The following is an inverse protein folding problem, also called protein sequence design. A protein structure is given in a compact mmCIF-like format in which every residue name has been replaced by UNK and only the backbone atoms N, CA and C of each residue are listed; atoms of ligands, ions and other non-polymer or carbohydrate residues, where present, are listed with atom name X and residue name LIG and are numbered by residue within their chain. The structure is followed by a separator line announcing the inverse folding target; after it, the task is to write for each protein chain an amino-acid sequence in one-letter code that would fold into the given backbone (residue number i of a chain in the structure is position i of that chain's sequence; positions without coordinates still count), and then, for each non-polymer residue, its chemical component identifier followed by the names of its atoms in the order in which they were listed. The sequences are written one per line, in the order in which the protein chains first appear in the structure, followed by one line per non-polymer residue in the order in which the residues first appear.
data_IF_342055454074
#
_entry.id   IF_342055454074
#
_cell.length_a   1.000
_cell.length_b   1.000
_cell.length_c   1.000
_cell.angle_alpha   90.00
_cell.angle_beta   90.00
_cell.angle_gamma   90.00
#
_symmetry.space_group_name_H-M   'P 1'
#
loop_
_entity.id
_entity.type
_entity.pdbx_description
1 polymer ?
#
# COMPACT_ATOMS: atom_id res chain seq x y z
N UNK A 1 17.53 -14.33 4.65
CA UNK A 1 17.13 -13.88 6.44
C UNK A 1 16.60 -12.80 6.27
N UNK A 2 15.70 -12.44 7.03
CA UNK A 2 14.68 -10.80 6.50
C UNK A 2 15.23 -10.58 8.52
N UNK A 3 16.02 -9.09 8.42
CA UNK A 3 16.28 -8.70 9.85
C UNK A 3 15.41 -7.84 10.22
N UNK A 4 14.86 -8.58 11.41
CA UNK A 4 13.51 -7.12 12.22
C UNK A 4 14.21 -7.39 13.36
N UNK A 5 13.74 -5.79 13.86
CA UNK A 5 14.21 -5.98 15.22
C UNK A 5 13.39 -4.87 15.83
N UNK A 6 13.18 -4.71 17.21
CA UNK A 6 12.46 -3.53 18.60
C UNK A 6 13.10 -1.99 17.90
N UNK A 7 11.93 -1.37 18.20
CA UNK A 7 12.80 -0.19 18.04
C UNK A 7 11.60 0.96 19.19
N UNK A 8 12.22 1.63 19.83
CA UNK A 8 11.80 2.98 20.50
C UNK A 8 11.09 4.03 19.95
N UNK A 9 9.95 3.94 19.79
CA UNK A 9 8.96 4.27 18.91
C UNK A 9 8.29 5.65 19.67
N UNK A 10 8.13 6.95 19.55
CA UNK A 10 7.38 8.07 19.48
C UNK A 10 5.79 7.70 19.36
N UNK A 11 4.82 8.01 20.04
CA UNK A 11 4.00 7.56 20.19
C UNK A 11 3.10 8.16 20.94
N UNK A 12 1.57 8.15 20.17
CA UNK A 12 0.37 9.20 21.29
C UNK A 12 0.48 8.91 22.59
N UNK A 13 0.36 9.31 23.70
CA UNK A 13 0.14 8.83 24.87
C UNK A 13 -1.41 8.65 25.25
N UNK A 14 -1.99 7.65 26.10
CA UNK A 14 -2.61 6.71 25.80
C UNK A 14 -3.95 7.76 25.92
N UNK A 15 -4.30 8.59 26.89
CA UNK A 15 -5.11 9.77 27.15
C UNK A 15 -5.56 10.60 25.43
N UNK A 16 -3.91 10.71 24.98
CA UNK A 16 -4.76 11.72 23.80
C UNK A 16 -4.67 10.93 22.64
N UNK A 17 -5.00 9.73 22.14
CA UNK A 17 -5.00 8.47 20.91
C UNK A 17 -6.11 9.15 20.63
N UNK A 18 -7.31 9.51 20.89
CA UNK A 18 -8.53 9.73 20.04
C UNK A 18 -8.24 11.74 19.53
N UNK A 19 -8.05 11.97 20.35
CA UNK A 19 -7.30 13.54 19.75
C UNK A 19 -6.85 13.55 18.59
N UNK A 20 -5.65 12.25 18.20
CA UNK A 20 -4.59 12.31 17.01
C UNK A 20 -5.25 11.89 15.64
N UNK A 21 -6.12 10.67 16.67
CA UNK A 21 -6.97 9.68 15.44
C UNK A 21 -8.03 10.32 15.13
N UNK A 22 -8.73 11.71 15.31
CA UNK A 22 -9.85 11.99 15.12
C UNK A 22 -9.58 13.21 14.32
N UNK A 23 -7.94 13.71 13.75
CA UNK A 23 -7.85 14.86 12.84
C UNK A 23 -7.64 14.09 11.55
N UNK A 24 -8.17 14.28 10.79
CA UNK A 24 -7.61 13.62 9.49
C UNK A 24 -6.49 14.84 9.28
N UNK A 25 -5.44 13.24 8.88
CA UNK A 25 -4.08 13.49 8.33
C UNK A 25 -4.29 13.96 6.64
N UNK A 26 -5.22 14.06 6.38
CA UNK A 26 -5.62 14.41 4.70
C UNK A 26 -5.40 15.61 4.22
N UNK A 27 -5.08 16.38 4.83
CA UNK A 27 -4.68 17.65 4.94
C UNK A 27 -3.21 17.96 4.75
N UNK A 28 -2.14 17.02 4.78
CA UNK A 28 -1.03 16.76 4.83
C UNK A 28 -0.48 15.66 3.73
N UNK A 29 -0.79 15.66 2.99
CA UNK A 29 -0.13 14.58 1.58
C UNK A 29 1.32 15.23 1.78
N UNK A 30 1.97 14.32 2.02
CA UNK A 30 3.66 13.92 1.81
C UNK A 30 3.90 14.97 0.28
N UNK A 31 3.54 14.83 -0.67
CA UNK A 31 4.06 15.89 -1.93
C UNK A 31 3.44 17.17 -1.45
N UNK A 32 2.32 17.56 -0.77
CA UNK A 32 2.22 19.14 -0.94
C UNK A 32 3.22 19.84 0.68
N UNK A 33 3.52 18.82 1.11
CA UNK A 33 4.77 19.30 1.97
C UNK A 33 6.02 19.67 1.97
N UNK A 34 6.43 18.89 0.79
CA UNK A 34 7.70 19.27 0.27
C UNK A 34 7.78 20.14 -0.60
N UNK A 35 6.80 20.62 -1.56
CA UNK A 35 7.24 21.44 -2.16
C UNK A 35 7.10 23.18 -2.07
N UNK A 36 6.64 23.40 -0.81
CA UNK A 36 5.92 24.97 -0.59
C UNK A 36 6.04 25.52 0.81
N UNK A 37 7.54 24.89 1.82
CA UNK A 37 7.28 25.43 2.55
C UNK A 37 9.19 25.44 2.66
N UNK A 38 9.50 26.48 2.95
CA UNK A 38 10.72 27.06 4.13
C UNK A 38 10.34 26.55 5.44
N UNK A 39 9.31 26.44 5.90
CA UNK A 39 8.90 26.47 7.16
C UNK A 39 8.30 24.66 7.15
N UNK A 40 9.31 23.85 7.75
CA UNK A 40 8.81 22.35 8.29
C UNK A 40 7.83 22.48 9.40
N UNK A 41 6.48 21.84 8.91
CA UNK A 41 5.37 22.04 10.08
C UNK A 41 5.78 20.64 10.82
N UNK A 42 6.44 19.92 10.80
CA UNK A 42 6.44 18.56 11.39
C UNK A 42 7.17 18.68 12.48
N UNK A 43 8.17 19.88 12.12
CA UNK A 43 9.10 20.44 13.48
C UNK A 43 8.54 21.20 14.21
N UNK A 44 7.62 22.13 14.05
CA UNK A 44 6.73 22.81 14.30
C UNK A 44 5.67 21.63 15.39
N UNK A 45 4.84 21.17 14.93
CA UNK A 45 3.78 20.26 15.34
C UNK A 45 4.52 19.09 16.22
N UNK A 46 5.70 18.42 16.20
CA UNK A 46 6.30 17.99 17.15
C UNK A 46 6.91 18.75 18.06
N UNK A 47 7.37 19.74 17.64
CA UNK A 47 7.90 20.70 19.29
C UNK A 47 6.82 21.05 20.05
N UNK A 48 5.33 20.80 19.25
CA UNK A 48 3.90 21.69 20.32
C UNK A 48 3.72 20.03 20.79
N UNK A 49 3.13 19.54 20.09
CA UNK A 49 3.39 18.11 20.57
C UNK A 49 4.17 17.63 21.69
N UNK A 50 5.52 17.65 21.41
CA UNK A 50 6.61 17.16 23.02
C UNK A 50 6.08 18.06 24.08
N UNK A 51 5.78 19.58 23.58
CA UNK A 51 5.53 20.69 24.95
C UNK A 51 4.24 20.11 25.67
N UNK A 52 3.32 19.95 25.19
CA UNK A 52 2.01 19.31 25.40
C UNK A 52 1.85 17.91 25.77
N UNK A 53 2.99 17.03 26.04
CA UNK A 53 2.86 15.63 26.08
C UNK A 53 1.88 14.70 25.60
N UNK A 54 1.56 15.36 24.44
CA UNK A 54 0.54 14.23 23.22
C UNK A 54 1.22 13.22 22.64
N UNK A 55 3.14 13.21 22.89
CA UNK A 55 3.66 12.25 22.04
C UNK A 55 4.48 11.83 23.60
N UNK A 56 4.71 10.33 23.29
CA UNK A 56 5.97 9.87 24.11
C UNK A 56 6.71 8.62 23.84
N UNK A 57 7.95 9.04 23.79
CA UNK A 57 8.98 8.47 23.61
C UNK A 57 9.10 7.11 24.23
N UNK A 58 8.91 5.41 24.00
CA UNK A 58 9.84 4.27 24.44
C UNK A 58 10.51 4.71 25.10
N UNK A 59 10.80 4.55 26.27
CA UNK A 59 12.23 3.82 27.20
C UNK A 59 12.97 2.53 26.34
N UNK A 60 11.82 1.75 26.55
CA UNK A 60 12.46 0.15 25.96
C UNK A 60 12.31 0.21 24.46
N UNK A 61 13.62 -0.79 23.89
CA UNK A 61 12.67 -0.67 22.51
C UNK A 61 12.22 -2.17 22.34
N UNK A 62 11.15 -2.19 21.48
CA UNK A 62 9.52 -2.65 21.75
C UNK A 62 9.37 -3.37 19.60
N UNK A 63 8.34 -4.53 20.55
CA UNK A 63 7.58 -4.61 19.07
C UNK A 63 6.39 -4.43 19.32
N UNK A 64 5.55 -3.55 18.57
CA UNK A 64 4.16 -3.66 18.09
C UNK A 64 3.35 -4.10 17.81
N UNK A 65 2.10 -5.30 17.99
CA UNK A 65 1.17 -5.91 17.44
C UNK A 65 -0.09 -4.82 17.52
N UNK A 66 -0.28 -4.53 15.84
CA UNK A 66 -1.02 -4.02 15.68
C UNK A 66 -1.99 -4.52 14.82
N UNK A 67 -3.21 -4.24 15.22
CA UNK A 67 -4.57 -4.46 15.04
C UNK A 67 -5.95 -3.97 14.45
N UNK A 68 -6.14 -3.88 13.25
CA UNK A 68 -7.36 -3.13 12.67
C UNK A 68 -8.41 -3.90 12.49
N UNK A 69 -9.60 -3.93 13.13
CA UNK A 69 -11.19 -4.42 12.41
C UNK A 69 -12.00 -4.05 12.04
N UNK A 70 -12.84 -4.16 11.34
CA UNK A 70 -14.07 -4.02 10.87
C UNK A 70 -15.27 -5.23 11.00
N UNK A 71 -16.44 -4.16 10.56
CA UNK A 71 -17.44 -5.80 10.22
C UNK A 71 -17.43 -6.72 9.75
N UNK A 72 -15.99 -6.91 9.14
CA UNK A 72 -15.77 -8.00 8.04
C UNK A 72 -14.80 -8.58 7.95
N UNK A 73 -13.66 -7.84 8.18
CA UNK A 73 -12.41 -8.44 8.17
C UNK A 73 -11.33 -7.65 9.37
N UNK A 74 -10.58 -8.37 9.92
CA UNK A 74 -9.34 -8.56 10.65
C UNK A 74 -8.38 -8.34 9.96
N UNK A 75 -7.02 -7.39 9.99
CA UNK A 75 -5.86 -6.79 9.39
C UNK A 75 -5.39 -7.22 10.91
N UNK A 76 -4.07 -7.93 11.58
CA UNK A 76 -2.70 -7.74 12.28
C UNK A 76 -1.92 -8.52 11.74
N UNK A 77 -0.93 -7.41 12.31
CA UNK A 77 0.44 -7.96 12.13
C UNK A 77 1.10 -6.91 13.11
N UNK A 78 2.82 -6.89 12.79
CA UNK A 78 3.94 -6.60 13.72
C UNK A 78 4.23 -5.12 13.04
N UNK A 79 4.36 -4.13 14.12
CA UNK A 79 4.85 -2.89 13.67
C UNK A 79 6.64 -2.78 14.13
N UNK A 80 8.06 -2.76 13.41
CA UNK A 80 9.07 -3.48 13.28
C UNK A 80 10.04 -2.03 12.61
N UNK A 81 11.24 -2.05 13.08
CA UNK A 81 12.36 -1.76 12.29
C UNK A 81 13.27 -3.01 11.55
N UNK A 82 12.66 -2.82 10.22
CA UNK A 82 13.45 -3.32 8.85
C UNK A 82 14.62 -3.13 8.59
N UNK A 83 15.69 -4.38 8.19
CA UNK A 83 16.59 -3.89 7.44
C UNK A 83 16.80 -2.81 6.32
N UNK A 84 17.11 -2.01 5.87
CA UNK A 84 17.60 -1.28 4.82
C UNK A 84 18.46 -2.48 3.76
N UNK A 85 19.56 -3.18 4.28
CA UNK A 85 20.30 -3.80 3.75
C UNK A 85 19.71 -4.81 2.99
N UNK A 86 18.39 -5.74 3.43
CA UNK A 86 17.50 -6.47 3.26
C UNK A 86 16.97 -6.08 1.93
N UNK A 87 16.18 -5.24 1.67
CA UNK A 87 15.81 -4.45 0.82
C UNK A 87 16.89 -4.13 -0.35
N UNK A 88 18.03 -3.84 -0.36
CA UNK A 88 19.11 -3.47 -1.08
C UNK A 88 19.93 -5.55 -1.43
N UNK A 89 19.74 -5.81 -0.92
CA UNK A 89 20.13 -7.70 -1.23
C UNK A 89 18.93 -8.22 -2.01
N UNK A 90 17.89 -7.67 -1.99
CA UNK A 90 16.65 -8.57 -2.64
C UNK A 90 16.08 -9.98 -1.62
N UNK A 91 16.01 -9.32 -0.39
CA UNK A 91 15.27 -10.19 0.56
C UNK A 91 14.47 -9.95 0.73
N UNK A 92 13.80 -8.65 1.07
CA UNK A 92 12.85 -7.85 0.56
C UNK A 92 12.37 -7.70 -0.82
N UNK A 93 10.95 -8.21 -1.74
CA UNK A 93 10.72 -8.53 -2.71
C UNK A 93 10.71 -7.32 -3.12
N UNK A 94 10.40 -6.73 -4.26
CA UNK A 94 9.63 -5.35 -5.14
C UNK A 94 9.03 -5.92 -6.14
N UNK A 95 7.96 -5.54 -6.49
CA UNK A 95 7.31 -6.09 -7.50
C UNK A 95 6.31 -4.60 -8.67
N UNK A 96 7.30 -3.45 -8.13
CA UNK A 96 7.08 -2.23 -8.93
C UNK A 96 8.54 -1.20 -8.71
N UNK A 97 8.29 -0.47 -9.54
CA UNK A 97 9.58 0.26 -10.17
C UNK A 97 9.17 1.25 -9.54
N UNK A 98 10.27 2.00 -8.85
CA UNK A 98 9.87 3.46 -8.26
C UNK A 98 10.61 4.54 -9.11
N UNK A 99 9.86 5.98 -8.72
CA UNK A 99 10.15 7.08 -9.66
C UNK A 99 11.29 7.86 -8.46
N UNK A 100 12.58 7.87 -9.27
CA UNK A 100 13.63 8.50 -8.68
C UNK A 100 13.40 10.04 -7.95
N UNK A 101 12.31 11.26 -9.02
CA UNK A 101 12.40 12.28 -7.97
C UNK A 101 11.32 12.15 -7.15
N UNK A 102 10.47 11.05 -6.82
CA UNK A 102 9.94 10.82 -5.41
C UNK A 102 10.85 10.21 -4.52
N UNK A 103 11.61 9.42 -4.82
CA UNK A 103 12.69 8.62 -3.72
C UNK A 103 13.44 9.94 -3.61
N UNK A 104 13.84 10.90 -3.99
CA UNK A 104 14.65 12.15 -3.65
C UNK A 104 13.95 13.37 -2.70
N UNK A 105 12.70 13.27 -2.81
CA UNK A 105 11.75 14.00 -2.13
C UNK A 105 11.44 13.14 -0.73
N UNK A 106 11.29 11.77 -0.71
CA UNK A 106 11.39 11.14 0.55
C UNK A 106 12.06 11.15 1.15
N UNK A 107 13.37 11.24 0.63
CA UNK A 107 14.36 11.21 1.56
C UNK A 107 14.42 12.74 2.22
N UNK A 108 14.43 13.66 1.11
CA UNK A 108 14.60 15.17 2.00
C UNK A 108 13.61 15.15 3.24
N UNK A 109 12.72 14.67 2.64
CA UNK A 109 11.17 14.77 4.15
C UNK A 109 11.83 13.92 5.27
N UNK A 110 12.75 12.80 5.20
CA UNK A 110 13.29 11.66 6.45
C UNK A 110 14.28 12.47 6.85
N UNK A 111 15.14 13.15 6.00
CA UNK A 111 16.57 13.78 6.72
C UNK A 111 15.62 15.11 7.78
N UNK A 112 14.45 16.02 6.92
CA UNK A 112 14.41 17.03 7.83
C UNK A 112 13.50 16.83 8.74
N UNK A 113 12.58 15.62 8.58
CA UNK A 113 11.67 15.26 9.94
C UNK A 113 12.48 14.22 10.84
N UNK A 114 13.38 13.29 10.76
CA UNK A 114 14.47 12.70 11.15
C UNK A 114 13.50 11.48 12.02
N UNK A 115 12.52 11.25 11.11
CA UNK A 115 11.22 9.66 11.87
C UNK A 115 10.60 9.36 10.28
N UNK A 116 10.67 8.33 10.31
CA UNK A 116 8.83 7.94 9.53
C UNK A 116 8.02 7.49 10.17
N UNK A 117 6.74 8.39 9.52
CA UNK A 117 5.17 8.68 9.74
C UNK A 117 4.51 7.73 9.41
N UNK A 118 4.66 6.99 8.21
CA UNK A 118 3.86 5.78 7.86
C UNK A 118 4.90 4.91 8.01
N UNK A 119 4.33 3.42 8.33
CA UNK A 119 5.55 1.88 7.78
C UNK A 119 5.14 1.80 6.74
N UNK A 120 6.03 1.01 5.96
CA UNK A 120 6.10 0.31 4.55
C UNK A 120 5.26 -1.29 4.88
N UNK A 121 4.30 -1.19 4.18
CA UNK A 121 3.65 -2.47 4.13
C UNK A 121 4.86 -3.91 3.66
N UNK A 122 4.72 -5.00 4.55
CA UNK A 122 5.59 -6.01 3.92
C UNK A 122 4.84 -6.87 4.61
N UNK A 123 4.61 -8.13 3.51
CA UNK A 123 3.91 -9.69 4.10
C UNK A 123 4.73 -10.96 4.39
N UNK A 124 4.77 -11.43 4.68
CA UNK A 124 5.45 -13.15 5.11
C UNK A 124 4.35 -13.85 4.47
N UNK A 125 5.21 -15.30 4.76
CA UNK A 125 4.18 -16.37 4.59
C UNK A 125 3.78 -17.00 5.49
N UNK A 126 2.83 -17.47 5.92
CA UNK A 126 1.86 -18.23 7.08
C UNK A 126 2.48 -18.85 7.60
N UNK A 127 2.36 -18.66 9.35
CA UNK A 127 2.97 -19.51 10.19
C UNK A 127 2.21 -20.13 11.15
N UNK A 128 2.01 -21.11 11.35
CA UNK A 128 0.49 -21.71 12.10
C UNK A 128 1.20 -21.19 13.75
N UNK A 129 2.52 -21.63 14.00
CA UNK A 129 3.16 -21.32 15.68
C UNK A 129 3.58 -20.12 15.27
N UNK A 130 3.84 -19.22 14.39
CA UNK A 130 3.88 -17.96 15.18
C UNK A 130 2.74 -17.41 15.04
N UNK A 131 1.50 -17.40 15.06
CA UNK A 131 0.81 -16.89 15.00
C UNK A 131 -0.71 -17.29 16.22
N UNK A 132 -0.10 -18.68 16.76
CA UNK A 132 0.23 -18.67 18.13
C UNK A 132 0.57 -17.36 18.97
N UNK A 133 2.15 -17.42 18.92
CA UNK A 133 2.80 -16.57 19.44
C UNK A 133 2.01 -15.47 19.64
N UNK A 134 1.72 -14.52 18.42
CA UNK A 134 0.89 -13.23 18.46
C UNK A 134 -0.82 -13.44 18.97
N UNK A 135 -1.74 -14.80 19.09
CA UNK A 135 -2.41 -14.83 19.71
C UNK A 135 -2.16 -14.93 21.48
N UNK A 136 -1.34 -15.33 21.58
CA UNK A 136 -0.62 -15.49 23.53
C UNK A 136 -0.51 -14.02 23.52
N UNK A 137 0.14 -13.43 22.94
CA UNK A 137 0.23 -11.90 23.10
C UNK A 137 -0.46 -10.77 23.12
N UNK A 138 -1.52 -11.31 22.48
CA UNK A 138 -2.96 -10.65 22.32
C UNK A 138 -3.87 -11.02 23.61
N UNK A 139 -3.69 -11.61 24.17
CA UNK A 139 -4.53 -11.98 25.88
C UNK A 139 -4.25 -10.73 26.71
N UNK A 140 -2.98 -10.24 26.80
CA UNK A 140 -2.86 -8.99 27.64
C UNK A 140 -4.01 -8.16 26.98
N UNK A 141 -4.33 -7.34 28.13
CA UNK A 141 -4.72 -5.90 27.64
C UNK A 141 -3.99 -5.27 26.86
N UNK A 142 -4.95 -4.30 25.38
CA UNK A 142 -3.54 -3.89 24.66
C UNK A 142 -3.65 -2.60 25.20
N UNK A 143 -2.57 -1.94 24.68
CA UNK A 143 -1.88 -0.42 25.21
C UNK A 143 -3.08 0.71 24.80
N UNK A 144 -3.03 0.37 23.29
CA UNK A 144 -4.68 1.43 22.48
C UNK A 144 -5.61 0.17 22.25
N UNK A 145 -6.50 1.17 22.68
CA UNK A 145 -8.35 0.50 22.07
C UNK A 145 -8.96 1.65 21.26
N UNK A 146 -9.61 2.15 20.48
CA UNK A 146 -9.80 3.05 19.85
C UNK A 146 -10.50 2.74 18.55
N UNK A 147 -12.15 3.75 18.81
CA UNK A 147 -12.41 3.27 16.95
C UNK A 147 -12.40 4.78 16.61
N UNK A 148 -12.77 4.51 14.97
CA UNK A 148 -12.10 5.70 14.23
C UNK A 148 -13.62 6.38 13.47
N UNK A 149 -14.02 7.64 12.71
CA UNK A 149 -15.22 7.55 12.22
C UNK A 149 -15.02 6.69 10.83
N UNK A 150 -14.51 6.03 10.63
CA UNK A 150 -15.24 5.05 9.61
C UNK A 150 -15.16 3.68 10.12
N UNK A 151 -15.70 3.49 11.43
CA UNK A 151 -16.10 2.47 12.11
C UNK A 151 -14.94 1.07 12.52
N UNK A 152 -13.57 1.61 12.10
CA UNK A 152 -12.71 0.79 12.48
C UNK A 152 -12.11 0.40 13.69
N UNK A 153 -12.23 -0.33 14.33
CA UNK A 153 -11.70 -1.02 15.57
C UNK A 153 -10.28 -1.01 15.42
N UNK A 154 -9.52 -0.49 16.47
CA UNK A 154 -7.83 -0.14 16.70
C UNK A 154 -7.38 -0.65 17.34
N UNK A 155 -6.50 -1.76 17.81
CA UNK A 155 -5.78 -1.98 18.76
C UNK A 155 -4.26 -2.14 18.77
N UNK A 156 -3.47 -2.00 19.81
CA UNK A 156 -2.06 -1.95 19.75
C UNK A 156 -1.71 -2.50 20.82
N UNK A 157 -0.56 -3.66 21.00
CA UNK A 157 -0.17 -4.10 22.03
C UNK A 157 1.44 -3.76 22.07
N UNK A 158 2.32 -3.87 23.06
CA UNK A 158 3.56 -3.61 23.42
C UNK A 158 4.25 -4.70 23.61
N UNK A 159 5.10 -5.11 23.02
CA UNK A 159 5.55 -6.13 23.18
C UNK A 159 7.40 -6.03 24.07
N UNK A 160 7.55 -6.27 25.15
CA UNK A 160 8.93 -5.85 25.86
C UNK A 160 9.28 -6.92 26.58
N UNK A 161 8.25 -8.18 26.61
CA UNK A 161 9.14 -9.22 27.26
C UNK A 161 10.14 -9.91 26.35
N UNK A 162 11.50 -10.31 26.51
CA UNK A 162 12.63 -10.36 25.98
C UNK A 162 12.48 -11.58 25.74
N UNK A 163 11.68 -12.65 25.66
CA UNK A 163 11.14 -14.33 25.44
C UNK A 163 10.54 -14.09 23.92
N UNK A 164 9.11 -12.99 24.71
CA UNK A 164 8.55 -12.75 23.12
C UNK A 164 9.05 -11.81 22.13
N UNK A 165 10.07 -11.16 22.48
CA UNK A 165 10.94 -10.53 21.26
C UNK A 165 11.95 -11.62 20.76
N UNK A 166 12.29 -12.01 21.28
CA UNK A 166 13.22 -13.41 21.08
C UNK A 166 12.33 -14.41 19.86
N UNK A 167 11.67 -14.81 20.14
CA UNK A 167 10.75 -15.27 19.29
C UNK A 167 10.12 -14.76 17.92
N UNK A 168 9.61 -13.53 18.08
CA UNK A 168 9.41 -12.24 17.27
C UNK A 168 10.93 -12.71 15.95
N UNK A 169 11.74 -11.85 16.64
CA UNK A 169 13.40 -12.48 15.95
C UNK A 169 13.30 -13.50 15.44
N UNK A 170 13.29 -14.91 16.13
CA UNK A 170 13.71 -15.59 15.79
C UNK A 170 12.61 -16.16 14.39
N UNK A 171 11.50 -16.02 14.14
CA UNK A 171 10.80 -16.14 13.03
C UNK A 171 11.13 -15.52 11.79
N UNK A 172 11.66 -14.20 12.44
CA UNK A 172 12.06 -13.57 11.10
C UNK A 172 13.46 -13.84 10.58
N UNK A 173 13.81 -14.35 11.13
CA UNK A 173 15.52 -14.50 10.83
C UNK A 173 15.31 -16.31 9.86
N UNK A 174 14.05 -17.27 9.86
CA UNK A 174 14.35 -18.27 9.65
C UNK A 174 13.64 -18.05 8.05
N UNK A 175 12.46 -16.58 7.78
CA UNK A 175 12.05 -15.67 6.65
C UNK A 175 13.20 -15.72 5.84
N UNK A 176 12.91 -16.31 4.68
CA UNK A 176 13.75 -16.59 3.40
C UNK A 176 13.80 -14.86 2.40
N UNK A 177 12.49 -14.59 2.20
CA UNK A 177 12.03 -13.43 1.88
C UNK A 177 10.50 -12.80 2.24
N UNK A 178 10.51 -11.43 2.86
CA UNK A 178 9.73 -10.58 2.81
C UNK A 178 9.21 -9.64 1.66
N UNK A 179 7.69 -9.68 1.08
CA UNK A 179 7.44 -8.87 0.02
C UNK A 179 6.79 -7.56 0.25
N UNK A 180 7.20 -6.41 -0.41
CA UNK A 180 6.33 -5.52 -0.61
C UNK A 180 5.32 -5.04 -1.34
N UNK A 181 3.77 -4.73 -0.07
CA UNK A 181 2.87 -4.77 -0.51
C UNK A 181 2.51 -3.43 -0.91
N UNK A 182 2.59 -2.49 -0.03
CA UNK A 182 2.98 -1.11 -0.17
C UNK A 182 4.12 -0.38 0.54
N UNK A 183 4.41 0.63 -0.37
CA UNK A 183 5.24 1.85 0.14
C UNK A 183 6.90 1.82 -0.46
N UNK A 184 7.06 0.91 -1.72
CA UNK A 184 8.03 1.00 -2.85
C UNK A 184 8.86 2.22 -2.23
N UNK A 185 8.29 3.29 -2.57
CA UNK A 185 9.02 5.15 -2.84
C UNK A 185 9.57 5.31 -0.76
N UNK A 186 8.68 4.62 0.08
CA UNK A 186 9.53 4.99 0.99
C UNK A 186 10.50 4.05 1.46
N UNK A 187 10.48 2.94 1.37
CA UNK A 187 11.86 1.57 0.92
C UNK A 187 12.89 2.17 0.44
N UNK A 188 12.78 2.52 -1.04
CA UNK A 188 13.60 3.30 -2.13
C UNK A 188 14.43 4.22 -1.16
N UNK A 189 13.20 5.61 -0.57
CA UNK A 189 14.19 6.63 0.09
C UNK A 189 14.77 6.27 1.38
N UNK A 190 14.52 5.39 2.48
CA UNK A 190 15.16 5.24 3.04
C UNK A 190 16.57 4.09 3.35
N UNK A 191 16.57 3.82 1.82
CA UNK A 191 18.04 3.23 1.50
C UNK A 191 18.70 4.35 0.98
N UNK A 192 18.29 5.15 -0.32
CA UNK A 192 19.32 6.47 0.10
C UNK A 192 19.46 7.33 1.51
N UNK A 193 18.77 7.58 2.07
CA UNK A 193 19.15 8.13 2.98
C UNK A 193 20.17 7.82 4.01
N UNK A 194 19.75 6.16 3.70
CA UNK A 194 20.76 5.09 4.85
C UNK A 194 22.20 5.29 4.18
N UNK A 195 22.47 5.71 2.89
CA UNK A 195 24.02 5.54 2.21
C UNK A 195 24.32 6.94 2.17
N UNK A 196 23.65 8.34 2.19
CA UNK A 196 24.20 9.57 2.39
C UNK A 196 24.67 9.27 3.73
N UNK A 197 23.66 8.72 4.74
CA UNK A 197 24.83 8.67 6.10
C UNK A 197 25.15 8.16 6.58
N UNK A 198 25.27 6.84 5.93
CA UNK A 198 26.51 5.86 6.17
C UNK A 198 27.70 6.98 5.20
N UNK A 199 27.78 7.53 4.49
CA UNK A 199 28.58 7.88 3.78
C UNK A 199 29.57 9.15 4.22
N UNK A 200 28.49 9.84 5.13
CA UNK A 200 29.01 11.33 6.28
C UNK A 200 29.45 10.88 7.40
N UNK A 201 29.48 9.27 8.04
CA UNK A 201 29.15 9.12 9.28
C UNK A 201 30.67 7.90 9.18
N UNK A 202 31.78 8.55 9.63
CA UNK A 202 33.57 8.18 9.51
C UNK A 202 33.70 6.94 10.64
N UNK A 203 32.37 6.93 11.62
CA UNK A 203 32.18 6.01 12.87
C UNK A 203 31.01 4.72 12.37
N UNK A 204 30.41 4.49 11.58
CA UNK A 204 29.37 3.36 11.16
C UNK A 204 29.73 2.37 11.36
N UNK A 205 28.89 1.80 12.43
CA UNK A 205 28.91 0.48 13.15
C UNK A 205 27.77 -0.65 12.28
N UNK A 206 26.99 -0.12 11.46
CA UNK A 206 25.96 -1.09 10.96
C UNK A 206 24.93 -1.05 11.61
N UNK A 207 24.99 -0.74 13.28
CA UNK A 207 23.70 -0.40 14.23
C UNK A 207 22.85 0.86 14.43
N UNK A 208 23.08 2.05 13.17
CA UNK A 208 22.79 3.32 13.29
C UNK A 208 21.24 2.95 13.10
N UNK A 209 20.42 4.00 13.38
CA UNK A 209 19.28 3.46 12.95
C UNK A 209 18.69 4.36 11.27
N UNK A 210 19.38 4.47 10.70
CA UNK A 210 19.22 5.25 9.34
C UNK A 210 19.54 3.60 8.29
N UNK A 211 20.01 2.68 9.11
CA UNK A 211 20.16 1.25 8.51
C UNK A 211 18.77 0.69 8.57
N UNK A 212 17.71 1.11 9.05
CA UNK A 212 16.31 0.90 9.51
C UNK A 212 15.17 1.78 8.83
N UNK A 213 13.90 1.19 8.17
CA UNK A 213 12.90 1.74 8.33
C UNK A 213 11.52 0.95 9.23
N UNK A 214 10.77 1.78 9.35
CA UNK A 214 9.88 1.28 10.21
C UNK A 214 8.84 0.73 8.72
N UNK A 215 8.26 -0.57 8.90
CA UNK A 215 7.54 -1.58 8.59
C UNK A 215 6.44 -2.29 9.32
N UNK A 216 4.87 -2.22 8.94
CA UNK A 216 3.98 -3.08 8.97
C UNK A 216 4.06 -4.63 8.27
N UNK A 217 4.28 -5.32 9.18
CA UNK A 217 4.47 -6.53 8.82
C UNK A 217 3.40 -7.52 8.84
N UNK A 218 2.33 -8.05 7.73
CA UNK A 218 1.15 -8.96 7.79
C UNK A 218 1.38 -10.78 7.45
N UNK A 219 0.58 -11.43 7.54
CA UNK A 219 1.15 -12.68 7.15
C UNK A 219 0.37 -12.73 5.69
N UNK A 220 0.39 -13.17 5.03
CA UNK A 220 -0.08 -12.97 3.62
C UNK A 220 -1.56 -13.73 3.25
N UNK A 221 -1.99 -14.27 3.79
CA UNK A 221 -3.61 -14.61 4.42
C UNK A 221 -4.37 -13.10 4.65
N UNK A 222 -3.62 -12.37 5.47
CA UNK A 222 -4.28 -10.98 6.18
C UNK A 222 -3.85 -10.04 4.84
N UNK A 223 -3.41 -9.92 3.24
CA UNK A 223 -3.40 -9.03 2.68
C UNK A 223 -4.38 -9.45 1.91
N UNK A 224 -5.64 -8.45 1.61
CA UNK A 224 -6.70 -8.24 0.62
C UNK A 224 -6.38 -7.25 -0.63
N UNK A 225 -6.13 -7.84 -1.07
CA UNK A 225 -6.23 -7.15 -3.02
C UNK A 225 -7.66 -6.92 -3.60
N UNK A 226 -7.70 -5.46 -3.68
CA UNK A 226 -9.10 -4.80 -3.40
C UNK A 226 -9.15 -4.80 -5.07
N UNK A 227 -10.27 -4.95 -5.48
CA UNK A 227 -10.94 -4.49 -7.13
C UNK A 227 -9.74 -3.12 -7.70
N UNK A 228 -9.63 -3.02 -8.55
CA UNK A 228 -8.43 -2.31 -9.07
C UNK A 228 -9.01 -1.48 -10.57
N UNK A 229 -10.19 -0.87 -10.26
CA UNK A 229 -11.06 -0.46 -11.14
C UNK A 229 -10.24 0.80 -12.32
N UNK A 230 -10.35 0.93 -13.23
CA UNK A 230 -10.14 1.48 -14.32
C UNK A 230 -10.70 2.74 -14.87
N UNK A 231 -10.31 3.61 -14.96
CA UNK A 231 -11.68 5.13 -15.55
C UNK A 231 -10.91 5.84 -16.76
N UNK A 232 -11.37 5.88 -18.28
CA UNK A 232 -10.66 6.31 -19.18
C UNK A 232 -11.44 7.41 -19.58
N UNK A 233 -11.14 8.50 -20.02
CA UNK A 233 -11.87 10.26 -20.29
C UNK A 233 -11.86 10.00 -21.67
N UNK A 234 -11.41 9.03 -22.31
CA UNK A 234 -11.89 9.78 -23.40
C UNK A 234 -11.28 7.98 -24.90
N UNK A 235 -11.91 8.20 -25.92
CA UNK A 235 -11.63 6.79 -26.49
C UNK A 235 -10.55 6.97 -27.71
N UNK A 236 -9.77 7.66 -27.36
CA UNK A 236 -8.24 8.18 -28.28
C UNK A 236 -8.58 7.95 -29.73
N UNK A 237 -10.15 9.29 -29.80
CA UNK A 237 -10.14 9.40 -31.33
C UNK A 237 -11.60 8.59 -31.86
N UNK A 238 -11.50 7.30 -31.38
CA UNK A 238 -12.47 6.31 -31.78
C UNK A 238 -14.04 6.70 -31.49
N UNK A 239 -15.23 6.58 -32.53
CA UNK A 239 -16.13 6.41 -32.12
C UNK A 239 -16.56 5.49 -30.79
N UNK A 240 -17.76 5.13 -30.59
CA UNK A 240 -18.00 3.95 -29.60
C UNK A 240 -18.16 2.54 -30.12
N UNK A 241 -18.80 2.37 -32.05
CA UNK A 241 -18.58 1.66 -32.58
C UNK A 241 -17.23 0.80 -33.08
N UNK A 242 -16.38 1.82 -33.58
CA UNK A 242 -14.56 1.38 -33.77
C UNK A 242 -14.31 1.42 -32.57
N UNK A 243 -14.49 1.40 -31.60
CA UNK A 243 -13.86 1.19 -29.83
C UNK A 243 -14.55 -0.27 -29.94
N UNK A 244 -15.61 -0.57 -29.93
CA UNK A 244 -16.03 -2.06 -29.81
C UNK A 244 -15.88 -2.75 -30.77
N UNK A 245 -15.88 -2.52 -32.38
CA UNK A 245 -15.04 -3.02 -33.45
C UNK A 245 -13.09 -3.37 -32.81
N UNK A 246 -12.52 -2.80 -32.57
CA UNK A 246 -11.15 -2.99 -32.33
C UNK A 246 -11.39 -3.88 -30.72
N UNK A 247 -12.36 -3.74 -29.78
CA UNK A 247 -12.22 -5.20 -28.55
C UNK A 247 -12.59 -6.20 -29.21
N UNK A 248 -13.32 -6.03 -30.05
CA UNK A 248 -13.69 -7.73 -30.68
C UNK A 248 -12.81 -8.38 -30.76
N UNK A 249 -11.47 -7.20 -31.56
CA UNK A 249 -10.30 -8.38 -32.12
C UNK A 249 -9.46 -9.53 -30.71
N UNK A 250 -9.71 -9.03 -29.18
CA UNK A 250 -9.16 -9.79 -28.41
C UNK A 250 -10.28 -10.16 -27.21
N UNK A 251 -11.52 -9.49 -27.46
CA UNK A 251 -12.53 -10.24 -26.20
C UNK A 251 -13.70 -10.68 -27.50
N UNK A 252 -14.07 -11.63 -26.97
CA UNK A 252 -16.04 -11.99 -26.96
C UNK A 252 -16.60 -11.09 -26.06
N UNK A 253 -17.24 -10.03 -26.38
CA UNK A 253 -18.16 -8.79 -26.04
C UNK A 253 -19.99 -9.58 -25.98
N UNK A 254 -20.34 -9.16 -24.70
CA UNK A 254 -21.89 -9.38 -24.64
C UNK A 254 -21.97 -8.28 -24.11
N UNK A 255 -23.04 -7.34 -24.78
CA UNK A 255 -23.93 -6.42 -24.27
C UNK A 255 -24.65 -6.80 -23.38
N UNK A 256 -24.95 -6.16 -21.78
CA UNK A 256 -25.69 -6.10 -20.84
C UNK A 256 -27.23 -5.34 -20.64
N UNK A 257 -26.60 -4.63 -21.38
CA UNK A 257 -27.94 -3.26 -21.25
C UNK A 257 -27.60 -2.29 -19.72
N UNK A 258 -28.57 -2.20 -19.16
CA UNK A 258 -28.39 -1.43 -17.79
C UNK A 258 -28.44 -2.93 -16.05
N UNK A 259 -28.19 -4.19 -17.37
CA UNK A 259 -27.67 -5.62 -16.44
C UNK A 259 -26.35 -5.21 -16.06
N UNK A 260 -25.89 -5.25 -14.71
CA UNK A 260 -24.58 -4.78 -13.93
C UNK A 260 -24.11 -6.30 -14.08
N UNK A 261 -22.49 -6.38 -14.19
CA UNK A 261 -22.22 -7.09 -14.68
C UNK A 261 -20.88 -7.59 -13.84
N UNK A 262 -20.60 -8.22 -12.85
CA UNK A 262 -19.10 -8.26 -11.63
C UNK A 262 -18.56 -9.73 -12.61
N UNK A 263 -16.96 -9.89 -12.70
CA UNK A 263 -16.41 -10.76 -13.57
C UNK A 263 -16.47 -11.49 -12.11
N UNK A 264 -16.60 -13.03 -12.42
CA UNK A 264 -16.40 -14.12 -11.31
C UNK A 264 -15.08 -14.83 -11.99
N UNK A 265 -14.28 -14.95 -12.90
CA UNK A 265 -13.31 -15.77 -12.94
C UNK A 265 -12.06 -14.82 -14.10
N UNK A 266 -10.70 -15.09 -14.07
CA UNK A 266 -9.47 -14.37 -14.59
C UNK A 266 -10.26 -14.54 -15.96
N UNK A 267 -9.50 -13.13 -16.60
CA UNK A 267 -9.95 -12.81 -18.11
C UNK A 267 -11.02 -12.66 -18.55
N UNK A 268 -11.90 -12.52 -17.57
CA UNK A 268 -13.17 -12.03 -17.44
C UNK A 268 -12.86 -10.22 -17.12
N UNK A 269 -13.60 -9.38 -18.36
CA UNK A 269 -13.85 -7.89 -17.58
C UNK A 269 -15.30 -7.30 -17.37
N UNK A 270 -15.43 -6.54 -16.50
CA UNK A 270 -16.53 -5.62 -17.00
C UNK A 270 -16.02 -4.16 -17.42
N UNK A 271 -17.34 -3.77 -18.44
CA UNK A 271 -16.87 -2.36 -18.76
C UNK A 271 -18.28 -1.54 -18.87
N UNK A 272 -18.66 -0.46 -18.67
CA UNK A 272 -19.49 0.34 -18.59
C UNK A 272 -19.26 1.41 -19.48
N UNK A 273 -19.60 2.16 -20.89
CA UNK A 273 -19.83 2.68 -21.86
C UNK A 273 -20.89 3.22 -22.11
N UNK A 274 -21.06 4.30 -22.51
CA UNK A 274 -22.23 4.63 -23.14
C UNK A 274 -23.73 4.51 -22.48
N UNK A 275 -23.70 4.51 -21.20
CA UNK A 275 -25.03 4.16 -20.35
C UNK A 275 -25.33 2.89 -20.43
N UNK A 276 -24.33 2.15 -21.14
CA UNK A 276 -24.91 0.18 -21.26
C UNK A 276 -23.43 -0.50 -20.23
N UNK A 277 -23.53 -1.73 -19.62
CA UNK A 277 -22.81 -2.57 -19.18
C UNK A 277 -22.34 -3.32 -20.45
N UNK A 278 -21.20 -3.76 -20.04
CA UNK A 278 -20.41 -5.03 -20.85
C UNK A 278 -19.98 -6.15 -20.50
N UNK A 279 -20.11 -7.46 -20.76
CA UNK A 279 -19.11 -8.28 -20.39
C UNK A 279 -18.16 -8.44 -21.07
N UNK A 280 -16.67 -8.76 -20.82
CA UNK A 280 -15.56 -8.57 -22.10
C UNK A 280 -14.90 -10.20 -21.56
N UNK A 281 -14.79 -11.27 -22.54
CA UNK A 281 -14.47 -12.32 -22.74
C UNK A 281 -12.99 -12.39 -23.25
N UNK A 282 -11.72 -12.62 -23.03
CA UNK A 282 -10.67 -12.44 -23.58
C UNK A 282 -10.61 -13.81 -24.17
N UNK A 283 -10.50 -13.94 -25.70
CA UNK A 283 -10.18 -15.12 -26.82
C UNK A 283 -9.30 -16.19 -26.35
N UNK A 284 -9.35 -17.43 -26.54
CA UNK A 284 -8.32 -17.47 -26.41
C UNK A 284 -7.12 -18.11 -26.85
N UNK A 285 -7.29 -17.51 -28.62
CA UNK A 285 -6.23 -17.24 -29.13
C UNK A 285 -5.27 -16.02 -29.05
N UNK A 286 -5.38 -15.24 -27.52
CA UNK A 286 -5.00 -14.15 -27.09
C UNK A 286 -4.20 -14.66 -25.66
N UNK A 287 -4.56 -15.91 -25.40
CA UNK A 287 -3.91 -16.36 -24.14
C UNK A 287 -2.55 -17.07 -24.35
N UNK A 288 -1.92 -15.22 -24.80
CA UNK A 288 -0.35 -15.96 -24.95
C UNK A 288 0.73 -15.18 -23.29
N UNK A 289 1.38 -16.18 -22.90
CA UNK A 289 1.52 -16.28 -20.76
C UNK A 289 2.82 -16.03 -20.92
N UNK A 290 3.97 -15.31 -21.37
CA UNK A 290 5.44 -15.76 -20.96
C UNK A 290 5.67 -15.94 -19.57
N UNK A 291 5.31 -15.65 -18.33
CA UNK A 291 5.65 -15.58 -16.77
C UNK A 291 4.18 -15.38 -15.86
N UNK A 292 5.06 -15.07 -14.95
CA UNK A 292 3.29 -15.10 -14.24
C UNK A 292 2.73 -13.74 -14.34
N UNK A 293 3.13 -12.30 -14.34
CA UNK A 293 2.83 -11.02 -14.95
C UNK A 293 1.94 -11.29 -15.79
N UNK A 294 2.04 -11.70 -17.08
CA UNK A 294 1.85 -11.49 -17.85
C UNK A 294 0.13 -12.11 -18.07
N UNK A 295 -0.25 -13.28 -16.86
CA UNK A 295 -1.36 -13.42 -16.60
C UNK A 295 -2.65 -12.74 -15.48
N UNK A 296 -1.75 -11.76 -15.00
CA UNK A 296 -3.00 -10.50 -14.20
C UNK A 296 -3.69 -9.97 -15.33
N UNK A 297 -4.65 -9.73 -14.53
CA UNK A 297 -6.18 -9.24 -15.92
C UNK A 297 -5.90 -7.57 -15.23
N UNK A 298 -4.77 -7.05 -14.56
CA UNK A 298 -4.16 -5.54 -15.21
C UNK A 298 -3.29 -5.48 -16.42
N UNK A 299 -2.52 -6.58 -16.43
CA UNK A 299 -1.63 -6.75 -18.08
C UNK A 299 -2.35 -7.42 -18.97
N UNK A 300 -3.09 -7.75 -18.75
CA UNK A 300 -4.10 -8.06 -19.83
C UNK A 300 -5.00 -6.90 -20.67
N UNK A 301 -5.47 -6.58 -19.30
CA UNK A 301 -6.45 -5.05 -19.97
C UNK A 301 -5.12 -4.10 -20.39
N UNK A 302 -4.43 -3.64 -19.91
CA UNK A 302 -3.00 -2.77 -20.14
C UNK A 302 -2.52 -3.14 -22.00
N UNK A 303 -2.28 -4.66 -21.91
CA UNK A 303 -1.78 -5.12 -23.37
C UNK A 303 -2.77 -5.34 -24.64
N UNK A 304 -4.12 -5.23 -24.26
CA UNK A 304 -4.71 -5.35 -25.37
C UNK A 304 -6.12 -4.29 -25.10
N UNK A 305 -6.40 -3.77 -24.43
CA UNK A 305 -7.11 -2.29 -24.97
C UNK A 305 -6.37 -1.31 -24.11
N UNK A 306 -5.71 -0.48 -23.07
CA UNK A 306 -4.90 0.49 -22.81
C UNK A 306 -3.98 0.90 -23.51
N UNK A 307 -2.96 0.35 -24.22
CA UNK A 307 -2.03 0.46 -25.06
C UNK A 307 -2.12 0.38 -26.21
N UNK A 308 -2.69 -0.46 -27.12
CA UNK A 308 -3.34 -0.59 -28.49
C UNK A 308 -4.18 0.14 -28.83
N UNK A 309 -4.96 0.10 -27.87
CA UNK A 309 -6.69 0.57 -28.49
C UNK A 309 -6.50 2.24 -28.12
N UNK A 310 -6.84 2.35 -26.83
CA UNK A 310 -6.47 3.66 -26.38
C UNK A 310 -5.23 4.83 -26.02
N UNK A 311 -4.22 4.13 -26.50
CA UNK A 311 -2.84 4.88 -26.63
C UNK A 311 -1.94 5.43 -25.17
N UNK A 312 -2.70 4.46 -24.15
CA UNK A 312 -1.76 4.74 -22.78
C UNK A 312 -0.89 3.84 -22.96
N UNK A 313 0.33 4.38 -22.89
CA UNK A 313 1.89 3.55 -23.02
C UNK A 313 2.43 3.72 -21.55
N UNK A 314 2.14 5.37 -20.49
CA UNK A 314 2.30 5.08 -19.06
C UNK A 314 1.28 5.51 -18.67
N UNK A 315 1.25 4.14 -17.54
CA UNK A 315 -0.11 4.28 -16.34
C UNK A 315 0.54 5.16 -15.36
N UNK A 316 1.19 5.43 -15.14
CA UNK A 316 1.96 6.39 -14.02
C UNK A 316 1.70 7.80 -14.22
N UNK A 317 1.76 8.16 -15.20
CA UNK A 317 2.17 9.63 -15.84
C UNK A 317 1.16 10.27 -16.70
N UNK A 318 0.28 9.30 -17.39
CA UNK A 318 -0.85 9.76 -18.46
C UNK A 318 -1.74 10.31 -17.70
N UNK A 319 -2.85 11.56 -17.86
CA UNK A 319 -3.56 12.26 -17.35
C UNK A 319 -5.07 11.91 -17.94
N UNK A 320 -5.76 10.88 -18.89
CA UNK A 320 -6.67 10.38 -19.53
C UNK A 320 -6.85 8.98 -18.24
N UNK A 321 -6.30 8.29 -17.73
CA UNK A 321 -6.25 7.20 -16.80
C UNK A 321 -6.51 7.86 -15.67
N UNK A 322 -7.39 7.30 -14.75
CA UNK A 322 -7.99 7.19 -13.47
C UNK A 322 -8.14 5.74 -12.82
N UNK A 323 -7.87 6.06 -11.66
CA UNK A 323 -7.88 4.90 -10.85
C UNK A 323 -9.09 5.34 -9.43
N UNK A 324 -9.60 4.09 -8.81
CA UNK A 324 -10.37 4.31 -7.56
C UNK A 324 -9.44 3.35 -6.59
N UNK A 325 -9.41 3.94 -5.47
CA UNK A 325 -8.93 3.34 -4.49
C UNK A 325 -9.63 2.66 -3.23
N UNK A 326 -10.90 3.35 -3.09
CA UNK A 326 -12.25 2.80 -2.64
C UNK A 326 -12.20 1.60 -3.00
N UNK A 327 -13.31 0.56 -1.62
CA UNK A 327 -13.98 -0.34 -1.70
C UNK A 327 -15.08 -0.16 -2.31
N UNK A 328 -15.29 0.95 -3.61
CA UNK A 328 -16.51 1.10 -4.37
C UNK A 328 -16.81 -0.23 -5.29
N UNK A 329 -18.21 -0.99 -5.19
CA UNK A 329 -19.05 -1.43 -5.77
C UNK A 329 -18.80 -1.05 -7.21
N UNK A 330 -18.92 -2.28 -8.11
CA UNK A 330 -18.61 -1.94 -9.44
C UNK A 330 -19.81 -0.87 -10.01
N UNK A 331 -20.61 -0.35 -9.22
CA UNK A 331 -21.44 1.04 -9.47
C UNK A 331 -20.98 1.39 -9.23
N UNK A 332 -19.52 2.17 -8.92
CA UNK A 332 -18.68 2.85 -9.05
C UNK A 332 -17.95 3.03 -10.41
N UNK A 333 -18.05 2.26 -11.52
CA UNK A 333 -18.24 2.05 -12.63
C UNK A 333 -19.42 3.07 -13.94
N UNK A 334 -20.64 2.76 -13.25
CA UNK A 334 -21.76 3.44 -14.04
C UNK A 334 -21.06 5.20 -13.63
N UNK A 335 -21.55 5.15 -11.69
CA UNK A 335 -21.62 6.40 -11.97
C UNK A 335 -20.29 7.47 -11.75
N UNK A 336 -19.31 7.05 -12.43
CA UNK A 336 -17.84 7.84 -12.75
C UNK A 336 -18.47 8.20 -14.51
N UNK A 337 -18.77 7.60 -14.83
CA UNK A 337 -18.61 7.75 -16.27
C UNK A 337 -19.84 8.66 -16.58
N UNK A 338 -21.49 8.44 -15.73
CA UNK A 338 -22.43 9.10 -16.16
C UNK A 338 -22.43 10.55 -15.45
N UNK A 339 -21.72 10.62 -14.96
CA UNK A 339 -21.20 11.98 -14.37
C UNK A 339 -20.39 12.99 -15.45
N UNK A 340 -20.06 12.13 -16.38
CA UNK A 340 -19.15 13.07 -17.65
C UNK A 340 -17.71 13.13 -17.15
N UNK A 341 -17.16 12.52 -15.86
CA UNK A 341 -15.88 12.27 -15.64
C UNK A 341 -14.71 11.54 -16.22
N UNK A 342 -15.71 10.56 -16.92
CA UNK A 342 -15.01 9.52 -17.98
C UNK A 342 -15.55 9.28 -18.95
N UNK A 343 -15.33 8.36 -19.88
CA UNK A 343 -15.66 7.83 -20.92
C UNK A 343 -16.32 6.59 -21.02
N UNK A 344 -15.52 5.98 -20.69
CA UNK A 344 -15.24 4.27 -20.43
C UNK A 344 -14.33 3.90 -19.13
N UNK A 345 -14.71 2.56 -18.38
CA UNK A 345 -14.60 2.30 -17.08
C UNK A 345 -14.51 0.73 -17.32
N UNK A 346 -13.59 -0.25 -16.81
CA UNK A 346 -13.20 -1.35 -16.71
C UNK A 346 -13.63 -2.02 -15.12
N UNK A 347 -14.32 -2.79 -14.60
CA UNK A 347 -13.58 -3.83 -13.60
C UNK A 347 -13.08 -5.08 -13.69
N UNK A 348 -12.62 -5.74 -13.34
CA UNK A 348 -12.00 -6.62 -13.27
C UNK A 348 -11.97 -7.40 -11.76
N UNK A 349 -11.21 -8.73 -11.70
CA UNK A 349 -11.44 -9.54 -10.17
C UNK A 349 -9.75 -9.20 -9.81
N UNK A 350 -9.53 -8.76 -8.28
CA UNK A 350 -8.43 -8.64 -7.86
C UNK A 350 -7.54 -9.26 -7.88
#
# INVERSE_FOLDING_TARGET
MAVVKPFKAVRPSRDKVALVSSKSYEAYTYAELGAKLDFNPFTFLHKEFKKNRIFIKEKTPSFYIYEISDLDDTYCGIIAATSVEDFKNGVIKKHEGTIKKREVLFENYLKTTGFNAEPVLLMYEDDENFDKVISIIKEARPEYEFSTTDKKLHRLWLVQNEQEINKIISFFNKEKSLYIADGHHRSASSALLAEDLKAENKNHKGTENYNYFMSYLIPESHLKISEFNRFIKDLNGHTVEEFLIELDTYFKIENRGSNLYKPSKKYHFSMYLDGEFYSLYLRKNNYTFNDALSKLDTEILYRTILQPILGIDDLNNNNRIGYTNDKLDILSLKTNVDNGLYKVSFGMLP
#
